data_IF_796693292494
#
_entry.id   IF_796693292494
#
_cell.length_a   1.000
_cell.length_b   1.000
_cell.length_c   1.000
_cell.angle_alpha   90.00
_cell.angle_beta   90.00
_cell.angle_gamma   90.00
#
_symmetry.space_group_name_H-M   'P 1'
#
loop_
_entity.id
_entity.type
_entity.pdbx_description
1 polymer ?
#
# COMPACT_ATOMS: atom_id res chain seq x y z
N UNK A 1 28.11 8.97 20.57
CA UNK A 1 27.69 7.66 20.08
C UNK A 1 25.68 7.65 20.26
N UNK A 2 25.21 8.52 19.01
CA UNK A 2 23.73 8.86 19.07
C UNK A 2 23.22 7.53 18.25
N UNK A 3 22.25 6.76 18.68
CA UNK A 3 21.44 6.18 17.61
C UNK A 3 20.71 7.28 16.84
N UNK A 4 20.79 7.28 15.54
CA UNK A 4 20.23 7.49 14.71
C UNK A 4 19.00 6.61 15.12
N UNK A 5 18.01 6.88 15.38
CA UNK A 5 16.69 6.14 15.40
C UNK A 5 16.16 6.45 13.71
N UNK A 6 16.17 5.45 13.01
CA UNK A 6 15.66 5.61 11.91
C UNK A 6 14.41 5.02 11.75
N UNK A 7 13.79 6.20 11.69
CA UNK A 7 12.21 6.75 12.06
C UNK A 7 11.94 6.63 10.50
N UNK A 8 11.68 5.60 9.87
CA UNK A 8 11.07 4.71 8.84
C UNK A 8 9.77 4.27 9.58
N UNK A 9 9.03 5.49 9.31
CA UNK A 9 8.04 5.34 9.48
C UNK A 9 7.49 4.76 7.61
N UNK A 10 7.04 3.93 7.56
CA UNK A 10 6.90 3.16 5.83
C UNK A 10 6.39 4.21 5.27
N UNK A 11 7.61 4.90 4.63
CA UNK A 11 7.02 6.25 3.57
C UNK A 11 5.82 5.85 3.01
N UNK A 12 4.29 6.37 4.01
CA UNK A 12 2.93 6.56 3.14
C UNK A 12 2.91 7.67 1.90
N UNK A 13 4.03 8.47 1.37
CA UNK A 13 4.29 8.98 0.47
C UNK A 13 4.10 8.10 -0.82
N UNK A 14 4.29 7.06 -0.68
CA UNK A 14 4.27 6.01 -2.02
C UNK A 14 2.61 6.20 -2.58
N UNK A 15 1.79 6.14 -1.85
CA UNK A 15 0.61 6.63 -1.58
C UNK A 15 -0.29 7.59 -1.36
N UNK A 16 -1.47 7.61 -2.58
CA UNK A 16 -2.37 8.39 -2.50
C UNK A 16 -3.52 8.63 -1.20
N UNK A 17 -3.97 10.14 -0.41
CA UNK A 17 -4.53 9.66 0.80
C UNK A 17 -6.00 8.28 -0.02
N UNK A 18 -6.69 8.59 -0.73
CA UNK A 18 -7.25 7.87 -1.20
C UNK A 18 -7.34 6.33 -1.54
N UNK A 19 -5.81 5.96 -1.99
CA UNK A 19 -5.56 4.69 -1.57
C UNK A 19 -5.24 4.29 -0.24
N UNK A 20 -4.91 5.16 0.61
CA UNK A 20 -4.51 4.74 2.03
C UNK A 20 -5.76 4.42 2.78
N UNK A 21 -6.72 5.23 2.46
CA UNK A 21 -8.39 5.03 3.14
C UNK A 21 -8.88 4.09 2.24
N UNK A 22 -8.73 3.20 1.42
CA UNK A 22 -9.45 2.20 0.30
C UNK A 22 -8.48 0.87 0.88
N UNK A 23 -7.35 0.63 1.51
CA UNK A 23 -6.19 -0.18 1.91
C UNK A 23 -6.65 -0.47 3.98
N UNK A 24 -7.02 0.85 4.08
CA UNK A 24 -7.58 0.64 5.48
C UNK A 24 -8.94 -0.48 5.89
N UNK A 25 -9.95 -0.03 5.00
CA UNK A 25 -11.21 -0.27 4.29
C UNK A 25 -10.45 -2.08 4.36
N UNK A 26 -9.99 -2.28 3.26
CA UNK A 26 -9.28 -3.63 2.91
C UNK A 26 -9.00 -4.38 4.08
N UNK A 27 -7.78 -4.01 5.18
CA UNK A 27 -7.61 -4.91 5.88
C UNK A 27 -8.43 -4.71 6.64
N UNK A 28 -9.44 -4.08 7.42
CA UNK A 28 -10.59 -4.28 8.72
C UNK A 28 -11.21 -5.12 7.62
N UNK A 29 -12.04 -5.77 6.19
CA UNK A 29 -12.52 -6.33 5.88
C UNK A 29 -11.61 -7.70 5.66
N UNK A 30 -10.66 -7.57 5.15
CA UNK A 30 -10.19 -8.91 5.30
C UNK A 30 -9.20 -9.42 5.82
N UNK A 31 -8.97 -8.78 7.02
CA UNK A 31 -7.91 -9.25 8.23
C UNK A 31 -6.79 -9.92 7.71
N UNK A 32 -6.59 -11.43 8.42
CA UNK A 32 -5.39 -12.07 8.02
C UNK A 32 -5.35 -12.81 6.46
N UNK A 33 -6.64 -12.08 5.93
CA UNK A 33 -6.71 -12.85 4.54
C UNK A 33 -5.29 -12.32 3.47
N UNK A 34 -4.96 -11.08 3.63
CA UNK A 34 -3.90 -10.11 3.30
C UNK A 34 -2.68 -11.13 2.40
N UNK A 35 -2.58 -11.93 3.19
CA UNK A 35 -1.28 -13.46 2.72
C UNK A 35 -1.66 -14.06 1.44
N UNK A 36 -2.86 -13.44 0.75
CA UNK A 36 -2.38 -14.59 -0.22
C UNK A 36 -1.57 -13.48 -1.69
N UNK A 37 -1.19 -13.56 -2.34
CA UNK A 37 0.05 -13.33 -3.20
C UNK A 37 -0.95 -12.62 -4.77
N UNK A 38 -2.03 -12.60 -4.50
CA UNK A 38 -2.86 -12.60 -5.59
C UNK A 38 -3.61 -11.43 -5.27
N UNK A 39 -4.15 -11.50 -3.92
CA UNK A 39 -5.08 -10.13 -3.38
C UNK A 39 -3.80 -8.80 -3.49
N UNK A 40 -2.42 -9.07 -3.22
CA UNK A 40 -1.45 -7.71 -3.61
C UNK A 40 -1.48 -7.47 -4.63
N UNK A 41 -1.39 -8.07 -6.01
CA UNK A 41 -1.30 -7.64 -6.98
C UNK A 41 -2.95 -7.28 -7.74
N UNK A 42 -3.43 -7.84 -7.06
CA UNK A 42 -5.14 -7.25 -7.85
C UNK A 42 -5.41 -5.32 -7.05
N UNK A 43 -4.86 -6.14 -5.82
CA UNK A 43 -5.16 -4.22 -5.63
C UNK A 43 -4.06 -3.26 -6.11
N UNK A 44 -2.87 -3.92 -6.49
CA UNK A 44 -2.25 -2.51 -7.46
C UNK A 44 -2.50 -2.29 -8.66
N UNK A 45 -2.83 -3.60 -9.10
CA UNK A 45 -3.64 -2.90 -10.57
C UNK A 45 -4.89 -2.45 -10.14
N UNK A 46 -5.62 -2.69 -9.29
CA UNK A 46 -7.01 -1.22 -9.31
C UNK A 46 -6.41 -0.20 -9.08
N UNK A 47 -5.61 -0.22 -7.97
CA UNK A 47 -4.75 1.06 -7.73
C UNK A 47 -4.16 2.14 -9.24
N UNK A 48 -3.37 0.99 -9.38
CA UNK A 48 -2.40 1.81 -10.99
C UNK A 48 -3.47 2.13 -12.05
N UNK A 49 -4.97 1.72 -12.43
CA UNK A 49 -5.53 2.00 -13.35
C UNK A 49 -6.42 3.28 -12.50
N UNK A 50 -6.65 3.62 -11.59
CA UNK A 50 -7.55 4.26 -10.79
C UNK A 50 -6.97 6.10 -11.37
N UNK A 51 -7.93 7.11 -11.77
CA UNK A 51 -8.43 7.91 -11.81
C UNK A 51 -7.18 8.76 -10.71
N UNK A 52 -7.09 8.64 -9.34
CA UNK A 52 -6.03 9.01 -8.06
C UNK A 52 -4.61 8.57 -8.50
N UNK A 53 -4.02 7.91 -9.42
CA UNK A 53 -3.16 7.23 -10.16
C UNK A 53 -2.89 8.71 -11.39
N UNK A 54 -3.52 9.20 -12.21
CA UNK A 54 -2.91 9.86 -13.29
C UNK A 54 -2.67 10.35 -13.28
N UNK A 55 -1.32 10.62 -13.79
CA UNK A 55 0.51 11.39 -13.54
C UNK A 55 1.49 10.95 -12.20
N UNK A 56 1.00 10.12 -11.85
CA UNK A 56 1.80 9.30 -10.87
C UNK A 56 2.70 7.74 -11.38
N UNK A 57 3.57 6.87 -11.22
CA UNK A 57 3.74 5.90 -11.45
C UNK A 57 3.00 5.04 -10.57
N UNK A 58 2.72 3.81 -11.48
CA UNK A 58 1.66 2.55 -11.40
C UNK A 58 2.38 2.03 -9.81
N UNK A 59 1.39 1.25 -9.05
CA UNK A 59 1.61 0.73 -7.96
C UNK A 59 2.15 -0.22 -7.93
N UNK A 60 2.91 -1.21 -7.35
CA UNK A 60 2.77 -2.52 -7.61
C UNK A 60 2.42 -3.46 -6.32
N UNK A 61 2.40 -4.73 -6.36
CA UNK A 61 1.96 -5.52 -5.64
C UNK A 61 3.10 -5.94 -4.54
N UNK A 62 4.09 -5.42 -4.71
CA UNK A 62 5.05 -5.50 -3.47
C UNK A 62 5.30 -4.09 -2.62
N UNK A 63 4.33 -2.87 -2.99
CA UNK A 63 4.70 -1.98 -2.43
C UNK A 63 3.08 -1.81 -1.61
N UNK A 64 1.98 -3.17 -2.67
CA UNK A 64 0.66 -2.80 -1.37
C UNK A 64 1.18 -4.07 -0.50
N UNK A 65 1.95 -5.47 -0.51
CA UNK A 65 2.32 -6.23 0.16
C UNK A 65 2.94 -5.55 1.87
N UNK A 66 4.08 -4.40 1.51
CA UNK A 66 4.67 -3.87 2.16
C UNK A 66 3.60 -2.62 3.43
N UNK A 67 2.39 -2.78 2.72
CA UNK A 67 1.79 -1.33 3.37
C UNK A 67 1.25 -2.71 4.46
N UNK A 68 0.25 -4.18 4.49
CA UNK A 68 -0.08 -4.92 4.89
C UNK A 68 0.57 -5.56 5.88
N UNK A 69 2.01 -5.54 5.93
CA UNK A 69 2.68 -5.79 7.09
C UNK A 69 3.07 -5.24 7.99
#
# INVERSE_FOLDING_TARGET
>A
MDPAIDGSSPSFTEFTLAEIIDMEKLYKEYGDQSLRKDFYQTVACSFSCSVNRKGKSSVTGKQVERWFQ
#
